data_IF_610583612949
#
_entry.id   IF_610583612949
#
_cell.length_a   1.000
_cell.length_b   1.000
_cell.length_c   1.000
_cell.angle_alpha   90.00
_cell.angle_beta   90.00
_cell.angle_gamma   90.00
#
_symmetry.space_group_name_H-M   'P 1'
#
loop_
_entity.id
_entity.type
_entity.pdbx_description
1 polymer ?
#
# COMPACT_ATOMS: atom_id res chain seq x y z
N UNK A 1 -3.88 -4.49 -13.65
CA UNK A 1 -3.68 -3.83 -14.86
C UNK A 1 -4.23 -2.37 -14.16
N UNK A 2 -3.99 -1.45 -13.48
CA UNK A 2 -2.57 -0.78 -13.20
C UNK A 2 -2.85 -0.03 -12.09
N UNK A 3 -2.25 -0.37 -10.74
CA UNK A 3 -1.93 0.82 -9.51
C UNK A 3 -0.88 1.50 -9.42
N UNK A 4 -1.28 2.88 -10.32
CA UNK A 4 -0.11 3.81 -9.97
C UNK A 4 -0.81 4.81 -9.71
N UNK A 5 -0.17 5.69 -8.68
CA UNK A 5 -0.48 6.60 -7.46
C UNK A 5 -1.06 7.83 -8.72
N UNK A 6 -2.28 8.29 -9.11
CA UNK A 6 -2.88 9.14 -8.91
C UNK A 6 -2.38 10.53 -8.27
N UNK A 7 -2.13 10.31 -6.96
CA UNK A 7 -1.70 10.78 -6.28
C UNK A 7 -0.45 11.01 -5.82
N UNK A 8 0.81 12.31 -5.87
CA UNK A 8 1.79 11.92 -5.69
C UNK A 8 2.01 11.94 -4.24
N UNK A 9 1.42 12.36 -3.56
CA UNK A 9 1.63 12.82 -1.87
C UNK A 9 1.39 11.55 -1.61
N UNK A 10 0.34 10.40 -1.82
CA UNK A 10 -0.12 9.46 -1.10
C UNK A 10 1.24 8.69 -1.80
N UNK A 11 1.92 8.77 -2.57
CA UNK A 11 3.06 7.82 -3.60
C UNK A 11 4.09 8.42 -2.60
N UNK A 12 4.31 9.43 -1.93
CA UNK A 12 5.63 10.19 -1.68
C UNK A 12 5.51 9.03 0.12
N UNK A 13 4.17 9.56 0.77
CA UNK A 13 3.67 8.66 1.53
C UNK A 13 4.30 6.82 1.69
N UNK A 14 3.90 6.49 0.79
CA UNK A 14 4.04 5.02 0.98
C UNK A 14 5.55 4.65 0.64
N UNK A 15 5.72 5.43 -0.37
CA UNK A 15 7.65 4.73 -0.56
C UNK A 15 8.76 5.35 0.61
N UNK A 16 7.97 6.51 1.20
CA UNK A 16 9.40 7.50 2.26
C UNK A 16 9.05 7.21 3.58
N UNK A 17 7.93 7.54 3.34
CA UNK A 17 7.17 7.45 4.81
C UNK A 17 6.50 9.32 4.98
N UNK A 18 7.09 10.16 4.23
CA UNK A 18 6.86 11.21 3.82
C UNK A 18 5.39 12.19 4.46
N UNK A 19 4.91 12.57 4.91
CA UNK A 19 3.45 13.32 4.98
C UNK A 19 3.60 14.45 3.91
N UNK A 20 4.32 14.53 3.42
CA UNK A 20 4.30 15.96 2.60
C UNK A 20 3.31 15.67 1.60
N UNK A 21 2.17 16.61 1.38
CA UNK A 21 1.35 16.63 0.04
C UNK A 21 -0.34 15.60 0.82
N UNK A 22 -0.18 15.19 2.30
CA UNK A 22 -1.40 14.51 2.26
C UNK A 22 -1.90 15.44 4.14
N UNK A 23 -2.99 14.97 4.48
CA UNK A 23 -3.37 15.38 5.31
C UNK A 23 -2.73 14.54 6.76
N UNK A 24 -2.22 15.31 7.15
CA UNK A 24 -1.74 14.42 8.16
C UNK A 24 -2.37 13.60 9.62
N UNK A 25 -3.22 14.12 9.87
CA UNK A 25 -4.83 13.71 10.45
C UNK A 25 -4.94 12.20 9.88
N UNK A 26 -4.63 12.09 8.79
CA UNK A 26 -4.99 10.71 7.83
C UNK A 26 -4.04 9.42 7.47
N UNK A 27 -2.67 10.45 8.33
CA UNK A 27 -1.32 9.44 7.92
C UNK A 27 -1.32 7.88 8.40
N UNK A 28 -2.22 8.03 9.94
CA UNK A 28 -2.61 6.56 10.51
C UNK A 28 -3.67 6.01 9.97
N UNK A 29 -4.60 6.70 9.44
CA UNK A 29 -5.60 5.58 9.02
C UNK A 29 -5.06 4.69 7.69
N UNK A 30 -4.40 5.74 7.02
CA UNK A 30 -3.60 5.59 5.54
C UNK A 30 -2.57 4.06 5.73
N UNK A 31 -1.75 4.15 6.89
CA UNK A 31 -1.02 3.21 7.12
C UNK A 31 -1.48 2.18 7.79
N UNK A 32 -2.70 2.17 8.21
CA UNK A 32 -3.52 1.06 8.76
C UNK A 32 -4.14 0.41 7.70
N UNK A 33 -4.58 0.85 6.04
CA UNK A 33 -5.33 0.24 5.01
C UNK A 33 -4.36 0.15 4.15
N UNK A 34 -3.10 0.77 3.99
CA UNK A 34 -1.79 0.71 2.77
C UNK A 34 -0.74 0.30 3.71
N UNK A 35 -0.18 -0.93 3.95
CA UNK A 35 1.21 -0.67 4.79
C UNK A 35 2.44 -1.94 3.75
N UNK A 36 3.61 -1.45 3.63
CA UNK A 36 4.76 -2.86 3.62
C UNK A 36 4.61 -4.07 4.33
N UNK A 37 4.60 -5.37 3.83
CA UNK A 37 4.89 -6.42 4.28
C UNK A 37 6.44 -6.23 4.55
N UNK A 38 6.50 -7.51 5.38
CA UNK A 38 7.93 -8.52 5.73
C UNK A 38 8.15 -9.36 6.16
N UNK A 39 9.23 -9.69 6.06
CA UNK A 39 9.74 -11.33 6.16
C UNK A 39 10.02 -12.14 4.59
N UNK A 40 8.98 -12.82 4.03
CA UNK A 40 8.70 -13.45 3.17
C UNK A 40 8.49 -12.63 1.66
N UNK A 41 7.40 -11.73 2.21
CA UNK A 41 7.07 -10.30 1.27
C UNK A 41 7.29 -9.07 1.43
N UNK A 42 8.58 -9.33 2.06
CA UNK A 42 9.44 -8.29 1.83
C UNK A 42 9.41 -7.46 0.07
N UNK A 43 9.16 -5.74 0.08
CA UNK A 43 8.85 -5.03 -0.86
C UNK A 43 7.28 -5.68 -1.14
N UNK A 44 6.36 -6.14 -0.94
CA UNK A 44 5.03 -6.16 -1.65
C UNK A 44 4.40 -5.36 -0.19
N UNK A 45 3.27 -4.72 -0.98
CA UNK A 45 1.97 -3.68 0.19
C UNK A 45 0.74 -4.60 0.31
N UNK A 46 0.28 -4.47 1.63
CA UNK A 46 -1.34 -5.02 1.58
C UNK A 46 -2.18 -3.70 1.49
N UNK A 47 -3.42 -4.25 0.97
CA UNK A 47 -4.34 -3.34 1.34
C UNK A 47 -5.60 -4.11 1.67
N UNK A 48 -5.82 -2.68 2.61
CA UNK A 48 -7.87 -3.72 3.52
C UNK A 48 -8.45 -3.61 2.15
N UNK A 49 -9.18 -4.47 1.97
CA UNK A 49 -10.24 -4.82 1.44
C UNK A 49 -11.61 -4.56 2.10
N UNK A 50 -12.00 -5.52 2.99
CA UNK A 50 -13.12 -5.75 3.66
C UNK A 50 -12.51 -6.75 5.29
N UNK A 51 -12.94 -6.39 6.31
CA UNK A 51 -12.89 -7.39 7.24
C UNK A 51 -11.50 -7.88 7.72
N UNK A 52 -11.28 -9.46 7.09
CA UNK A 52 -9.89 -9.73 7.03
C UNK A 52 -9.13 -10.17 5.53
N UNK A 53 -10.32 -9.13 4.73
CA UNK A 53 -9.40 -9.64 3.08
C UNK A 53 -8.49 -8.44 3.09
N UNK A 54 -7.24 -9.56 2.58
CA UNK A 54 -6.24 -8.26 1.92
C UNK A 54 -5.98 -8.39 0.27
N UNK A 55 -6.07 -7.32 -0.22
CA UNK A 55 -5.01 -7.43 -1.70
C UNK A 55 -3.43 -7.47 -1.35
N UNK A 56 -2.42 -7.87 -1.55
CA UNK A 56 -1.48 -7.59 -1.93
C UNK A 56 -0.58 -7.58 -3.22
N UNK A 57 0.29 -6.87 -3.36
CA UNK A 57 0.73 -6.79 -4.38
C UNK A 57 2.15 -5.50 -4.29
N UNK A 58 3.42 -6.03 -5.61
CA UNK A 58 4.15 -5.26 -5.18
C UNK A 58 4.26 -4.38 -6.18
N UNK A 59 5.41 -3.38 -6.09
CA UNK A 59 5.40 -2.51 -7.44
C UNK A 59 6.68 -2.30 -7.80
N UNK A 60 6.74 -2.35 -9.40
CA UNK A 60 7.96 -2.68 -10.20
C UNK A 60 7.77 -1.61 -11.20
N UNK A 61 9.68 -0.43 -11.24
CA UNK A 61 9.28 0.01 -12.33
C UNK A 61 7.67 1.11 -12.68
N UNK A 62 7.37 1.45 -11.26
CA UNK A 62 6.21 2.54 -11.09
C UNK A 62 4.75 1.89 -11.36
N UNK A 63 4.85 0.23 -11.60
CA UNK A 63 3.59 -0.69 -11.62
C UNK A 63 3.12 -1.28 -11.01
N UNK A 64 2.23 -1.97 -10.38
CA UNK A 64 1.69 -2.88 -9.25
C UNK A 64 1.55 -4.31 -10.34
N UNK A 65 2.22 -5.43 -9.82
CA UNK A 65 2.70 -6.68 -11.33
C UNK A 65 1.96 -7.75 -10.52
N UNK A 66 2.44 -7.92 -9.21
CA UNK A 66 1.64 -9.38 -8.79
C UNK A 66 0.23 -8.79 -7.70
N UNK A 67 -0.67 -9.56 -8.22
CA UNK A 67 -2.34 -8.99 -7.20
C UNK A 67 -2.32 -10.41 -6.53
N UNK A 68 -2.18 -10.83 -4.94
CA UNK A 68 -3.17 -11.60 -4.74
C UNK A 68 -4.15 -11.30 -3.62
N UNK A 69 -5.28 -12.01 -3.70
CA UNK A 69 -6.40 -11.05 -2.53
C UNK A 69 -6.48 -12.79 -1.67
N UNK A 70 -6.11 -12.61 -0.13
CA UNK A 70 -6.38 -13.56 0.55
C UNK A 70 -6.86 -12.98 2.06
N UNK A 71 -7.48 -13.89 2.45
CA UNK A 71 -8.21 -13.82 4.18
C UNK A 71 -6.69 -13.59 4.91
N UNK A 72 -7.19 -12.44 5.55
CA UNK A 72 -5.13 -12.59 6.58
C UNK A 72 -5.31 -13.00 7.97
N UNK A 73 -6.55 -14.14 8.65
CA UNK A 73 -6.33 -15.01 9.49
C UNK A 73 -6.20 -16.05 8.84
#
# INVERSE_FOLDING_TARGET
MILSFKHKGLEQFFLTGSTAGIQVKHATKLNLLLHPLKGNLINHWSVKVNGNWRLTFKFESGHAEVVDYQDYH
#
